data_IF_904347429804
#
_entry.id   IF_904347429804
#
_cell.length_a   1.000
_cell.length_b   1.000
_cell.length_c   1.000
_cell.angle_alpha   90.00
_cell.angle_beta   90.00
_cell.angle_gamma   90.00
#
_symmetry.space_group_name_H-M   'P 1'
#
loop_
_entity.id
_entity.type
_entity.pdbx_description
1 polymer ?
#
# COMPACT_ATOMS: atom_id res chain seq x y z
N UNK A 1 -49.70 -36.22 10.73
CA UNK A 1 -48.44 -36.54 10.85
C UNK A 1 -47.58 -36.93 12.10
N UNK A 2 -46.33 -37.55 11.72
CA UNK A 2 -45.86 -38.42 13.03
C UNK A 2 -44.94 -37.39 13.74
N UNK A 3 -44.75 -37.37 14.73
CA UNK A 3 -43.45 -36.17 15.50
C UNK A 3 -41.73 -36.40 14.85
N UNK A 4 -41.75 -37.69 13.90
CA UNK A 4 -40.87 -38.09 13.43
C UNK A 4 -40.71 -37.41 12.16
N UNK A 5 -41.93 -37.58 11.38
CA UNK A 5 -41.70 -36.92 10.17
C UNK A 5 -41.19 -35.36 10.15
N UNK A 6 -42.41 -35.08 10.63
CA UNK A 6 -41.99 -33.02 11.33
C UNK A 6 -40.67 -33.30 11.49
N UNK A 7 -40.00 -33.97 12.02
CA UNK A 7 -38.74 -33.70 12.33
C UNK A 7 -37.68 -33.90 11.46
N UNK A 8 -37.67 -34.86 10.36
CA UNK A 8 -37.38 -35.04 9.38
C UNK A 8 -37.59 -33.99 8.42
N UNK A 9 -38.70 -33.54 8.12
CA UNK A 9 -39.08 -32.28 7.21
C UNK A 9 -38.20 -30.80 7.61
N UNK A 10 -38.02 -30.31 9.14
CA UNK A 10 -37.19 -29.15 9.63
C UNK A 10 -35.65 -29.38 9.41
N UNK A 11 -35.34 -31.21 9.32
CA UNK A 11 -34.09 -31.13 9.20
C UNK A 11 -33.60 -31.16 7.78
N UNK A 12 -34.84 -31.52 7.00
CA UNK A 12 -34.20 -31.48 5.18
C UNK A 12 -34.22 -29.15 5.12
N UNK A 13 -35.23 -28.82 5.71
CA UNK A 13 -35.02 -27.38 5.31
C UNK A 13 -34.03 -26.44 5.53
N UNK A 14 -33.13 -26.98 6.92
CA UNK A 14 -32.04 -26.54 7.30
C UNK A 14 -30.64 -26.59 6.28
N UNK A 15 -30.15 -27.86 5.24
CA UNK A 15 -29.88 -28.23 4.14
C UNK A 15 -30.50 -26.96 2.63
N UNK A 16 -31.36 -26.64 2.92
CA UNK A 16 -32.10 -25.70 1.50
C UNK A 16 -31.57 -24.14 1.98
N UNK A 17 -31.28 -23.83 3.11
CA UNK A 17 -31.17 -22.26 3.70
C UNK A 17 -29.15 -21.73 3.55
N UNK A 18 -28.70 -22.21 2.50
CA UNK A 18 -27.95 -21.30 1.81
C UNK A 18 -27.02 -21.63 0.93
N UNK A 19 -27.76 -20.71 0.50
CA UNK A 19 -27.75 -20.56 -1.31
C UNK A 19 -28.16 -19.11 -1.89
N UNK A 20 -28.72 -18.20 -1.20
CA UNK A 20 -29.60 -16.83 -1.73
C UNK A 20 -28.02 -16.03 -2.00
N UNK A 21 -28.48 -15.82 -3.66
CA UNK A 21 -27.38 -14.99 -4.61
C UNK A 21 -25.68 -15.47 -4.86
N UNK A 22 -26.34 -16.62 -5.38
CA UNK A 22 -24.73 -17.64 -5.73
C UNK A 22 -23.86 -16.59 -7.10
N UNK A 23 -23.07 -16.13 -6.71
CA UNK A 23 -21.83 -15.27 -7.51
C UNK A 23 -20.91 -16.71 -7.40
N UNK A 24 -20.90 -17.19 -8.99
CA UNK A 24 -20.14 -18.41 -9.56
C UNK A 24 -18.81 -17.49 -10.13
N UNK A 25 -17.48 -17.60 -9.58
CA UNK A 25 -15.93 -17.52 -9.52
C UNK A 25 -15.26 -17.88 -10.19
N UNK A 26 -14.80 -17.88 -11.72
CA UNK A 26 -13.37 -18.40 -11.78
C UNK A 26 -11.87 -17.66 -11.61
N UNK A 27 -11.14 -18.54 -11.31
CA UNK A 27 -10.12 -17.83 -11.12
C UNK A 27 -9.15 -18.00 -12.41
N UNK A 28 -7.98 -16.96 -12.68
CA UNK A 28 -7.34 -16.90 -13.83
C UNK A 28 -7.35 -18.75 -14.52
N UNK A 29 -7.06 -19.86 -14.46
CA UNK A 29 -6.90 -20.48 -15.03
C UNK A 29 -8.05 -20.74 -15.87
N UNK A 30 -9.28 -20.88 -15.19
CA UNK A 30 -10.75 -21.45 -15.76
C UNK A 30 -11.16 -20.35 -16.57
N UNK A 31 -11.04 -19.17 -16.85
CA UNK A 31 -11.83 -18.35 -17.58
C UNK A 31 -11.48 -18.39 -19.17
N UNK A 32 -12.76 -18.23 -19.52
CA UNK A 32 -12.89 -18.10 -20.91
C UNK A 32 -11.31 -17.72 -21.49
N UNK A 33 -11.36 -18.25 -22.83
CA UNK A 33 -10.10 -17.77 -23.80
C UNK A 33 -10.42 -16.51 -24.47
N UNK A 34 -11.89 -16.16 -25.24
CA UNK A 34 -12.47 -14.90 -25.61
C UNK A 34 -12.66 -14.11 -24.60
N UNK A 35 -12.91 -13.84 -23.58
CA UNK A 35 -13.19 -13.32 -22.66
C UNK A 35 -11.87 -12.84 -22.12
N UNK A 36 -10.53 -13.63 -22.03
CA UNK A 36 -9.51 -13.13 -21.72
C UNK A 36 -8.98 -12.47 -22.61
N UNK A 37 -8.76 -12.82 -23.82
CA UNK A 37 -8.78 -11.72 -25.03
C UNK A 37 -9.13 -10.74 -24.88
N UNK A 38 -10.56 -10.18 -24.59
CA UNK A 38 -11.07 -8.79 -24.88
C UNK A 38 -10.81 -7.86 -23.90
N UNK A 39 -10.75 -8.98 -22.38
CA UNK A 39 -9.91 -8.21 -21.20
C UNK A 39 -8.27 -7.40 -21.25
N UNK A 40 -7.70 -8.43 -21.90
CA UNK A 40 -6.41 -8.21 -22.11
C UNK A 40 -6.24 -6.55 -23.48
N UNK A 41 -7.48 -7.10 -24.28
CA UNK A 41 -7.40 -5.85 -25.31
C UNK A 41 -7.63 -4.78 -24.48
N UNK A 42 -8.67 -4.37 -23.57
CA UNK A 42 -8.99 -3.08 -22.90
C UNK A 42 -7.83 -2.98 -21.61
N UNK A 43 -7.31 -3.87 -21.71
CA UNK A 43 -6.14 -3.72 -20.20
C UNK A 43 -4.45 -2.95 -21.19
N UNK A 44 -4.43 -3.31 -22.77
CA UNK A 44 -3.13 -2.68 -23.11
C UNK A 44 -3.96 -1.22 -23.72
N UNK A 45 -5.13 -1.01 -24.05
CA UNK A 45 -5.60 0.03 -24.28
C UNK A 45 -5.81 1.16 -22.94
N UNK A 46 -6.07 0.63 -21.94
CA UNK A 46 -5.75 0.83 -20.36
C UNK A 46 -4.86 1.64 -20.39
N UNK A 47 -3.64 0.75 -20.19
CA UNK A 47 -2.19 0.95 -20.18
C UNK A 47 -1.58 2.07 -20.70
N UNK A 48 -2.11 2.22 -22.43
CA UNK A 48 -1.57 2.96 -23.44
C UNK A 48 -1.95 4.66 -22.93
N UNK A 49 -3.37 4.38 -22.63
CA UNK A 49 -3.93 5.61 -22.37
C UNK A 49 -3.46 6.24 -20.90
N UNK A 50 -3.18 6.02 -20.23
CA UNK A 50 -2.36 5.96 -18.68
C UNK A 50 -1.10 6.41 -18.88
N UNK A 51 -0.61 5.80 -20.10
CA UNK A 51 1.36 6.75 -20.23
C UNK A 51 0.77 7.49 -20.84
N UNK A 52 -0.17 8.08 -22.18
CA UNK A 52 0.22 8.80 -23.02
C UNK A 52 -0.59 9.98 -22.96
N UNK A 53 -1.02 9.57 -21.30
CA UNK A 53 -2.18 11.04 -20.78
C UNK A 53 -3.36 11.25 -22.02
N UNK A 54 -3.57 9.93 -22.42
CA UNK A 54 -4.72 9.93 -23.56
C UNK A 54 -6.03 10.03 -22.81
N UNK A 55 -7.16 11.07 -22.07
CA UNK A 55 -8.11 11.41 -21.61
C UNK A 55 -8.99 10.87 -22.41
N UNK A 56 -8.87 10.98 -23.69
CA UNK A 56 -10.19 11.19 -24.33
C UNK A 56 -10.07 9.35 -24.89
N UNK A 57 -9.24 8.51 -24.77
CA UNK A 57 -8.92 7.12 -24.99
C UNK A 57 -9.31 6.40 -23.64
N UNK A 58 -8.90 6.92 -22.13
CA UNK A 58 -9.71 6.57 -21.08
C UNK A 58 -11.31 6.75 -21.32
N UNK A 59 -11.75 7.68 -21.39
CA UNK A 59 -13.07 8.15 -21.41
C UNK A 59 -13.68 6.83 -21.99
N UNK A 60 -13.69 6.51 -23.25
CA UNK A 60 -14.04 5.24 -24.14
C UNK A 60 -13.95 4.10 -23.64
N UNK A 61 -12.85 3.78 -22.36
CA UNK A 61 -13.25 2.64 -21.77
C UNK A 61 -13.89 2.28 -20.41
N UNK A 62 -14.78 3.50 -20.26
CA UNK A 62 -15.17 3.49 -18.66
C UNK A 62 -17.01 3.23 -18.59
N UNK A 63 -17.25 3.13 -17.63
CA UNK A 63 -18.83 2.76 -18.15
C UNK A 63 -19.34 3.93 -17.50
N UNK A 64 -20.75 4.47 -17.65
CA UNK A 64 -21.07 6.23 -17.32
C UNK A 64 -21.00 6.11 -15.80
N UNK A 65 -21.36 5.26 -15.13
CA UNK A 65 -21.42 4.84 -13.36
C UNK A 65 -20.07 5.50 -12.92
N UNK A 66 -19.24 5.12 -13.70
CA UNK A 66 -17.91 5.56 -13.47
C UNK A 66 -17.63 6.83 -13.80
N UNK A 67 -17.89 7.41 -14.74
CA UNK A 67 -17.93 9.10 -15.41
C UNK A 67 -18.27 9.61 -14.25
N UNK A 68 -19.80 9.15 -14.25
CA UNK A 68 -20.66 9.81 -13.63
C UNK A 68 -19.89 10.50 -11.73
N UNK A 69 -18.98 9.11 -11.26
CA UNK A 69 -18.53 9.17 -10.20
C UNK A 69 -16.94 10.13 -10.14
N UNK A 70 -16.69 9.90 -10.92
CA UNK A 70 -14.83 10.28 -10.85
C UNK A 70 -15.07 12.00 -11.63
N UNK A 71 -15.76 12.38 -11.74
CA UNK A 71 -15.73 13.99 -12.50
C UNK A 71 -14.44 14.57 -12.76
N UNK A 72 -13.69 15.44 -12.20
CA UNK A 72 -12.43 15.72 -12.82
C UNK A 72 -11.80 14.85 -12.39
N UNK A 73 -12.05 14.73 -11.38
CA UNK A 73 -10.67 13.81 -10.65
C UNK A 73 -9.86 13.10 -11.13
N UNK A 74 -10.58 12.03 -12.20
CA UNK A 74 -9.80 10.82 -12.73
C UNK A 74 -8.59 11.64 -14.23
N UNK A 75 -9.12 13.11 -14.67
CA UNK A 75 -7.97 13.75 -15.53
C UNK A 75 -6.63 13.93 -14.25
N UNK A 76 -6.62 14.53 -13.09
CA UNK A 76 -5.39 14.66 -12.59
C UNK A 76 -4.84 13.56 -11.91
N UNK A 77 -5.67 12.01 -11.64
CA UNK A 77 -4.98 11.39 -10.87
C UNK A 77 -4.32 10.81 -12.70
N UNK A 78 -5.14 10.12 -13.49
CA UNK A 78 -4.06 9.84 -14.74
C UNK A 78 -2.94 10.85 -14.67
N UNK A 79 -2.57 11.54 -14.87
CA UNK A 79 -1.56 12.49 -15.26
C UNK A 79 -0.20 12.19 -13.85
N UNK A 80 -0.69 12.34 -12.94
CA UNK A 80 -0.11 11.56 -11.90
C UNK A 80 0.60 10.51 -11.99
N UNK A 81 -0.36 9.66 -12.35
CA UNK A 81 0.23 7.64 -12.60
C UNK A 81 0.78 7.92 -13.93
N UNK A 82 0.63 8.86 -15.12
CA UNK A 82 1.51 8.69 -15.85
C UNK A 82 2.75 8.79 -16.30
N UNK A 83 2.78 10.21 -15.38
CA UNK A 83 4.33 10.58 -14.70
C UNK A 83 5.29 9.22 -14.38
N UNK A 84 4.88 8.61 -13.57
CA UNK A 84 5.36 7.38 -12.80
C UNK A 84 5.54 6.21 -14.07
N UNK A 85 4.46 5.93 -14.89
CA UNK A 85 4.75 4.73 -16.26
C UNK A 85 5.59 4.92 -17.20
N UNK A 86 7.00 4.32 -17.09
CA UNK A 86 8.44 4.25 -17.98
C UNK A 86 7.48 3.83 -19.37
N UNK A 87 6.88 2.43 -19.31
CA UNK A 87 6.70 1.61 -20.02
C UNK A 87 4.76 1.60 -20.46
N UNK A 88 4.27 0.75 -21.73
CA UNK A 88 3.11 0.20 -21.47
C UNK A 88 3.26 -1.49 -20.96
N UNK A 89 4.28 -1.74 -20.72
CA UNK A 89 4.20 -3.44 -20.53
C UNK A 89 3.40 -3.65 -18.76
N UNK A 90 2.90 -4.70 -18.85
CA UNK A 90 2.33 -4.98 -17.44
C UNK A 90 2.81 -6.76 -17.35
N UNK A 91 2.58 -6.85 -16.12
CA UNK A 91 2.33 -7.88 -15.50
C UNK A 91 0.72 -8.34 -14.63
N UNK A 92 0.01 -9.37 -15.15
CA UNK A 92 -1.00 -9.73 -14.31
C UNK A 92 -0.44 -10.08 -13.30
N UNK A 93 -0.80 -9.72 -12.25
CA UNK A 93 -0.80 -10.25 -10.85
C UNK A 93 -2.28 -11.32 -10.26
N UNK A 94 -3.51 -10.87 -11.10
CA UNK A 94 -4.31 -12.31 -10.62
C UNK A 94 -5.29 -11.56 -11.50
N UNK A 95 -6.63 -12.75 -12.08
CA UNK A 95 -7.54 -12.51 -13.03
C UNK A 95 -8.81 -13.32 -11.81
N UNK A 96 -9.81 -12.37 -11.77
CA UNK A 96 -11.08 -12.90 -11.55
C UNK A 96 -12.47 -13.04 -11.96
N UNK A 97 -13.27 -13.92 -12.75
CA UNK A 97 -14.07 -13.66 -13.45
C UNK A 97 -15.18 -14.07 -12.56
N UNK A 98 -16.67 -13.39 -12.29
CA UNK A 98 -17.82 -13.21 -11.45
C UNK A 98 -19.30 -13.42 -12.36
N UNK A 99 -19.52 -14.51 -12.58
CA UNK A 99 -20.94 -14.41 -12.77
C UNK A 99 -21.92 -14.17 -12.01
N UNK A 100 -22.80 -12.85 -11.64
CA UNK A 100 -24.09 -12.65 -10.28
C UNK A 100 -25.39 -13.30 -10.90
N UNK A 101 -26.25 -13.84 -9.85
CA UNK A 101 -27.24 -13.94 -10.18
C UNK A 101 -27.90 -12.39 -10.21
N UNK A 102 -27.59 -11.50 -9.88
CA UNK A 102 -28.35 -9.89 -9.85
C UNK A 102 -27.23 -9.48 -9.68
N UNK A 103 -27.77 -7.96 -10.62
CA UNK A 103 -27.06 -6.73 -9.64
C UNK A 103 -26.89 -6.03 -8.67
N UNK A 104 -26.46 -5.33 -7.97
CA UNK A 104 -26.27 -4.87 -7.22
C UNK A 104 -25.32 -5.77 -6.00
N UNK A 105 -25.69 -6.70 -5.96
CA UNK A 105 -25.15 -7.91 -5.05
C UNK A 105 -23.72 -7.55 -5.09
N UNK A 106 -23.15 -7.52 -3.33
CA UNK A 106 -21.72 -7.93 -2.71
C UNK A 106 -20.96 -8.85 -3.11
N UNK A 107 -20.28 -8.93 -4.20
CA UNK A 107 -18.73 -9.71 -4.12
C UNK A 107 -17.98 -9.58 -3.49
N UNK A 108 -17.61 -10.97 -2.65
CA UNK A 108 -16.38 -11.00 -1.86
C UNK A 108 -15.49 -12.52 -2.57
N UNK A 109 -14.62 -12.13 -3.30
CA UNK A 109 -13.82 -13.07 -3.94
C UNK A 109 -12.30 -13.15 -2.82
N UNK A 110 -11.91 -14.44 -2.07
CA UNK A 110 -10.90 -14.63 -1.72
C UNK A 110 -10.01 -15.34 -2.36
N UNK A 111 -8.65 -14.36 -2.82
CA UNK A 111 -7.63 -15.35 -2.83
C UNK A 111 -6.28 -15.08 -2.53
N UNK A 112 -6.03 -16.88 -2.63
CA UNK A 112 -4.82 -17.12 -1.50
C UNK A 112 -4.73 -17.15 -0.55
N UNK A 113 -5.98 -17.22 0.02
CA UNK A 113 -6.27 -17.00 1.41
C UNK A 113 -5.64 -18.14 2.83
N UNK A 114 -5.12 -18.91 2.26
CA UNK A 114 -4.15 -20.25 3.23
C UNK A 114 -2.86 -19.20 2.98
N UNK A 115 -2.37 -18.44 2.49
CA UNK A 115 -1.58 -17.75 2.37
C UNK A 115 -1.11 -16.92 3.63
N UNK A 116 0.23 -16.26 4.14
CA UNK A 116 0.29 -14.45 4.65
C UNK A 116 0.01 -13.60 3.68
N UNK A 117 0.12 -13.95 2.31
CA UNK A 117 -0.22 -12.93 1.14
C UNK A 117 -1.40 -13.36 0.87
N UNK A 118 -2.51 -13.56 1.69
CA UNK A 118 -3.88 -14.05 0.89
C UNK A 118 -4.75 -12.46 1.47
N UNK A 119 -5.50 -12.51 0.44
CA UNK A 119 -6.25 -11.30 0.19
C UNK A 119 -7.78 -11.48 -0.62
N UNK A 120 -8.65 -10.34 0.35
CA UNK A 120 -10.26 -10.57 -0.36
C UNK A 120 -10.31 -9.52 -1.04
N UNK A 121 -10.49 -9.85 -2.78
CA UNK A 121 -11.51 -8.36 -3.40
C UNK A 121 -12.95 -8.56 -3.07
N UNK A 122 -13.17 -6.98 -2.81
CA UNK A 122 -14.69 -6.40 -2.13
C UNK A 122 -15.27 -5.85 -3.26
N UNK A 123 -16.28 -5.39 -3.86
CA UNK A 123 -17.17 -4.77 -4.79
C UNK A 123 -18.37 -5.01 -5.07
N UNK A 124 -19.07 -3.94 -5.09
CA UNK A 124 -20.72 -4.21 -6.06
C UNK A 124 -20.82 -4.96 -7.22
N UNK A 125 -21.58 -6.32 -7.30
CA UNK A 125 -21.50 -6.61 -9.28
C UNK A 125 -22.93 -4.77 -9.46
N UNK A 126 -21.95 -4.71 -10.33
CA UNK A 126 -23.03 -3.14 -11.14
C UNK A 126 -23.54 -4.42 -12.24
N UNK A 127 -23.00 -5.24 -12.70
CA UNK A 127 -23.23 -5.70 -13.72
C UNK A 127 -23.46 -7.76 -14.03
N UNK A 128 -24.13 -8.48 -13.96
CA UNK A 128 -24.09 -9.91 -14.08
C UNK A 128 -22.61 -10.76 -14.44
N UNK A 129 -22.19 -10.39 -15.38
CA UNK A 129 -20.67 -10.87 -15.60
C UNK A 129 -20.02 -9.35 -15.28
N UNK A 130 -19.02 -9.88 -14.46
CA UNK A 130 -17.99 -8.83 -13.88
C UNK A 130 -16.75 -9.50 -13.94
N UNK A 131 -15.74 -8.75 -14.27
CA UNK A 131 -14.19 -9.31 -13.99
C UNK A 131 -13.19 -8.47 -13.42
N UNK A 132 -12.08 -8.95 -12.88
CA UNK A 132 -11.29 -8.11 -12.16
C UNK A 132 -9.66 -8.96 -12.69
N UNK A 133 -9.12 -7.46 -13.07
CA UNK A 133 -7.68 -7.56 -13.92
C UNK A 133 -6.73 -6.98 -12.43
N UNK A 134 -5.75 -7.04 -11.74
CA UNK A 134 -4.65 -6.87 -10.93
C UNK A 134 -3.43 -6.68 -11.81
N UNK A 135 -3.29 -5.70 -12.35
CA UNK A 135 -2.51 -5.41 -13.35
C UNK A 135 -0.63 -4.40 -12.33
N UNK A 136 0.65 -5.44 -12.49
CA UNK A 136 1.96 -4.57 -12.35
C UNK A 136 2.51 -4.16 -13.34
N UNK A 137 2.49 -2.40 -13.50
CA UNK A 137 3.27 -2.07 -14.21
C UNK A 137 4.93 -2.35 -14.53
N UNK A 138 5.17 -2.38 -15.68
CA UNK A 138 6.98 -2.83 -15.45
C UNK A 138 7.62 -2.04 -15.33
N UNK A 139 8.88 -1.57 -14.93
CA UNK A 139 9.88 -0.65 -14.78
C UNK A 139 10.15 -0.15 -13.87
N UNK A 140 9.34 -0.45 -12.53
CA UNK A 140 9.14 0.30 -11.14
C UNK A 140 10.11 -0.40 -10.23
N UNK A 141 10.53 0.06 -9.28
CA UNK A 141 11.56 -0.30 -8.06
C UNK A 141 10.16 -0.43 -7.45
N UNK A 142 9.50 0.27 -7.02
CA UNK A 142 8.48 0.18 -5.95
C UNK A 142 7.07 0.02 -7.00
N UNK A 143 6.53 -1.04 -6.62
CA UNK A 143 5.61 -1.65 -7.24
C UNK A 143 4.23 -1.00 -7.59
N UNK A 144 3.42 -0.51 -8.43
CA UNK A 144 2.00 0.40 -8.15
C UNK A 144 0.98 -1.35 -8.92
N UNK A 145 -0.16 -1.22 -7.74
CA UNK A 145 -0.95 -1.89 -8.09
C UNK A 145 -2.02 -0.93 -9.18
N UNK A 146 -2.40 -1.46 -10.08
CA UNK A 146 -3.95 -1.24 -11.04
C UNK A 146 -4.42 -2.44 -11.40
N UNK A 147 -5.89 -1.99 -10.45
CA UNK A 147 -7.26 -3.21 -9.94
C UNK A 147 -8.04 -2.36 -11.38
N UNK A 148 -8.48 -3.05 -12.01
CA UNK A 148 -9.56 -2.82 -13.08
C UNK A 148 -10.73 -4.12 -12.91
N UNK A 149 -11.79 -3.24 -12.54
CA UNK A 149 -12.78 -4.08 -12.48
C UNK A 149 -14.06 -3.67 -13.87
N UNK A 150 -13.96 -4.65 -14.75
CA UNK A 150 -15.18 -4.56 -15.68
C UNK A 150 -16.49 -5.24 -15.53
N UNK A 151 -17.11 -4.59 -15.90
CA UNK A 151 -18.73 -5.30 -16.20
C UNK A 151 -19.01 -5.44 -17.74
N UNK A 152 -19.81 -6.41 -17.78
CA UNK A 152 -20.45 -6.52 -19.76
C UNK A 152 -21.48 -5.68 -19.75
N UNK A 153 -21.88 -5.15 -20.66
CA UNK A 153 -23.16 -4.12 -20.95
C UNK A 153 -22.91 -4.30 -22.59
N UNK A 154 -23.92 -5.53 -22.83
CA UNK A 154 -24.61 -6.24 -24.14
C UNK A 154 -23.30 -7.30 -24.25
N UNK A 155 -22.75 -6.86 -25.33
CA UNK A 155 -21.61 -7.64 -26.10
C UNK A 155 -20.00 -6.72 -25.74
N UNK A 156 -20.24 -5.77 -24.90
CA UNK A 156 -19.00 -5.09 -24.71
C UNK A 156 -18.39 -4.79 -23.13
N UNK A 157 -17.55 -5.08 -22.56
CA UNK A 157 -16.83 -4.43 -21.62
C UNK A 157 -16.81 -3.27 -21.33
N UNK A 158 -16.96 -2.84 -20.01
CA UNK A 158 -16.60 -1.27 -19.57
C UNK A 158 -15.75 -1.52 -18.27
N UNK A 159 -15.19 -0.15 -18.24
CA UNK A 159 -14.66 -0.55 -16.57
C UNK A 159 -15.60 0.28 -16.18
N UNK A 160 -15.58 -0.26 -14.91
CA UNK A 160 -16.80 -0.18 -13.79
C UNK A 160 -16.11 0.55 -12.53
N UNK A 161 -14.45 -0.15 -11.90
CA UNK A 161 -13.64 0.96 -11.33
C UNK A 161 -12.47 0.95 -11.55
N UNK A 162 -11.96 1.54 -11.39
CA UNK A 162 -10.23 1.64 -11.42
C UNK A 162 -9.84 2.31 -10.18
N UNK A 163 -8.71 1.66 -9.97
CA UNK A 163 -7.97 1.82 -8.11
C UNK A 163 -6.61 1.95 -8.42
N UNK A 164 -5.85 2.60 -7.86
CA UNK A 164 -4.47 2.42 -7.76
C UNK A 164 -3.57 2.74 -6.41
N UNK A 165 -2.41 1.60 -6.08
CA UNK A 165 -2.00 1.94 -4.64
C UNK A 165 -0.24 1.09 -5.22
N UNK A 166 0.22 2.08 -3.66
CA UNK A 166 1.57 1.14 -3.55
C UNK A 166 1.25 -0.67 -3.17
N UNK A 167 2.16 -0.98 -3.90
CA UNK A 167 1.94 -2.55 -3.79
C UNK A 167 3.01 -3.55 -3.26
N UNK A 168 4.36 -2.87 -3.71
CA UNK A 168 5.64 -2.93 -2.91
C UNK A 168 6.30 -2.06 -2.98
N UNK A 169 7.30 -2.07 -1.65
CA UNK A 169 8.44 -1.32 -1.96
C UNK A 169 9.33 -2.25 -1.80
N UNK A 170 10.80 -1.80 -2.71
CA UNK A 170 11.86 -2.44 -2.54
C UNK A 170 11.17 -4.20 -3.04
N UNK A 171 10.58 -4.07 -3.72
CA UNK A 171 9.78 -6.01 -3.72
C UNK A 171 9.58 -6.65 -2.49
N UNK A 172 9.25 -6.01 -1.65
CA UNK A 172 8.72 -6.34 -0.67
C UNK A 172 7.11 -6.15 -0.42
N UNK A 173 5.98 -6.64 0.83
CA UNK A 173 4.68 -6.23 0.48
C UNK A 173 4.23 -6.41 1.95
N UNK A 174 3.31 -5.96 2.29
CA UNK A 174 2.30 -5.71 3.25
C UNK A 174 2.90 -6.72 4.75
N UNK A 175 2.85 -8.27 4.29
CA UNK A 175 3.31 -8.97 5.68
C UNK A 175 4.89 -8.98 5.09
N UNK A 176 5.27 -8.88 4.71
CA UNK A 176 6.84 -9.10 4.63
C UNK A 176 7.93 -8.29 5.70
N UNK A 177 6.85 -6.71 5.05
CA UNK A 177 7.32 -5.57 6.40
C UNK A 177 7.01 -6.04 7.76
N UNK A 178 6.05 -6.63 7.69
CA UNK A 178 5.20 -7.06 9.46
C UNK A 178 5.99 -8.11 9.93
N UNK A 179 6.62 -8.95 8.77
CA UNK A 179 7.56 -10.00 9.44
C UNK A 179 9.04 -9.50 10.01
N UNK A 180 9.58 -8.26 9.36
CA UNK A 180 10.65 -7.49 9.52
C UNK A 180 10.62 -7.21 10.68
N UNK A 181 8.95 -6.46 11.15
CA UNK A 181 8.77 -5.23 12.22
C UNK A 181 8.74 -6.39 13.18
N UNK A 182 8.59 -7.41 13.45
CA UNK A 182 8.14 -8.46 14.82
C UNK A 182 9.46 -8.93 14.61
N UNK A 183 10.58 -9.15 13.91
CA UNK A 183 12.07 -9.46 13.85
C UNK A 183 12.86 -8.70 15.23
N UNK A 184 12.66 -7.25 14.00
CA UNK A 184 13.14 -6.11 14.46
C UNK A 184 12.83 -5.37 16.37
N UNK A 185 11.16 -6.11 16.42
CA UNK A 185 11.25 -5.94 17.82
C UNK A 185 11.68 -7.39 18.58
N UNK A 186 11.55 -8.40 18.32
CA UNK A 186 12.22 -9.15 18.79
C UNK A 186 13.80 -8.96 19.48
N UNK A 187 14.58 -8.40 18.32
CA UNK A 187 16.04 -7.86 18.87
C UNK A 187 16.15 -6.83 19.80
N UNK A 188 14.68 -6.44 20.25
CA UNK A 188 14.73 -4.46 20.91
C UNK A 188 15.14 -3.55 19.90
N UNK A 189 15.03 -3.79 18.50
CA UNK A 189 15.64 -2.70 18.02
C UNK A 189 13.90 -2.01 17.74
N UNK A 190 13.62 -1.30 18.14
CA UNK A 190 12.38 -0.35 18.44
C UNK A 190 11.71 0.15 17.35
N UNK A 191 13.16 1.53 16.82
CA UNK A 191 13.07 2.30 15.73
C UNK A 191 12.82 1.74 14.57
N UNK A 192 13.20 0.81 14.24
CA UNK A 192 13.17 -0.31 13.16
C UNK A 192 11.81 -0.86 13.19
N UNK A 193 10.99 -1.90 14.43
CA UNK A 193 10.04 -2.41 14.20
C UNK A 193 8.84 -1.31 13.83
N UNK A 194 9.16 0.09 14.89
CA UNK A 194 8.23 1.40 14.24
C UNK A 194 8.56 1.00 12.47
N UNK A 195 9.45 1.71 12.07
CA UNK A 195 9.78 2.15 10.53
C UNK A 195 9.36 0.97 9.96
N UNK A 196 9.39 -0.68 10.32
CA UNK A 196 8.73 -1.70 8.87
C UNK A 196 7.59 -1.60 9.43
N UNK A 197 6.93 -1.57 10.80
CA UNK A 197 5.03 -1.52 10.63
C UNK A 197 4.42 -0.25 10.16
N UNK A 198 5.10 0.46 10.17
CA UNK A 198 4.84 1.51 9.32
C UNK A 198 4.65 1.58 8.00
N UNK A 199 5.68 1.26 7.21
CA UNK A 199 5.58 0.74 5.87
C UNK A 199 4.73 -0.86 5.36
N UNK A 200 4.90 -1.29 6.22
CA UNK A 200 3.40 -2.49 6.18
C UNK A 200 2.21 -2.03 6.37
N UNK A 201 1.77 -1.14 6.75
CA UNK A 201 0.58 -0.69 6.94
C UNK A 201 0.51 0.62 5.83
N UNK A 202 1.42 1.41 5.36
CA UNK A 202 0.98 2.06 4.08
C UNK A 202 0.72 1.25 2.58
N UNK A 203 1.53 -0.08 2.82
CA UNK A 203 1.03 -1.01 2.10
C UNK A 203 -0.35 -2.13 2.17
N UNK A 204 -1.02 -1.64 3.61
CA UNK A 204 -2.45 -2.90 3.28
C UNK A 204 -3.29 -1.68 2.59
N UNK A 205 -3.09 -1.15 1.50
CA UNK A 205 -4.42 -0.43 0.92
C UNK A 205 -3.91 -0.24 -0.16
N UNK A 206 -3.64 -1.21 -1.17
CA UNK A 206 -2.80 -1.49 -2.62
C UNK A 206 -4.29 -0.87 -3.69
N UNK A 207 -5.22 -1.05 -3.11
CA UNK A 207 -6.59 -0.52 -4.07
C UNK A 207 -7.49 -0.35 -3.20
N UNK A 208 -7.64 0.50 -2.17
CA UNK A 208 -8.45 1.11 -1.16
C UNK A 208 -9.21 0.05 -0.63
N UNK A 209 -10.41 0.31 -0.70
CA UNK A 209 -11.52 -0.97 0.22
C UNK A 209 -11.63 -1.99 -0.91
N UNK A 210 -10.90 -2.12 -1.85
CA UNK A 210 -11.53 -3.11 -2.92
C UNK A 210 -10.84 -3.98 -2.71
N UNK A 211 -9.57 -4.10 -2.08
CA UNK A 211 -8.53 -5.55 -1.74
C UNK A 211 -8.68 -5.30 -0.09
N UNK A 212 -8.32 -6.17 0.61
CA UNK A 212 -8.66 -6.08 2.37
C UNK A 212 -7.52 -7.62 2.42
N UNK A 213 -6.41 -7.55 3.02
CA UNK A 213 -5.48 -8.35 3.44
C UNK A 213 -6.12 -9.14 4.48
N UNK A 214 -5.85 -10.52 4.60
CA UNK A 214 -6.47 -11.26 5.89
C UNK A 214 -5.95 -11.16 7.16
N UNK A 215 -4.25 -10.56 6.99
CA UNK A 215 -3.70 -9.94 8.26
C UNK A 215 -3.81 -8.35 8.62
N UNK A 216 -4.81 -8.28 7.93
CA UNK A 216 -4.33 -6.37 7.88
C UNK A 216 -4.48 -5.33 9.62
N UNK A 217 -5.78 -6.57 10.55
CA UNK A 217 -6.35 -6.13 11.58
C UNK A 217 -4.70 -6.50 12.57
N UNK A 218 -4.14 -7.70 12.83
CA UNK A 218 -2.78 -8.18 12.82
C UNK A 218 -1.95 -7.20 12.82
N UNK A 219 -1.85 -6.64 11.77
CA UNK A 219 -0.38 -6.12 11.20
C UNK A 219 -0.78 -4.55 11.92
N UNK A 220 -2.20 -3.67 11.77
CA UNK A 220 -2.60 -2.04 12.28
C UNK A 220 -2.35 -2.79 13.89
N UNK A 221 -3.21 -3.60 14.24
CA UNK A 221 -2.60 -3.79 15.64
C UNK A 221 -0.95 -3.67 16.37
N UNK A 222 -0.14 -4.41 15.62
CA UNK A 222 0.97 -4.38 15.84
C UNK A 222 1.45 -3.28 15.50
N UNK A 223 1.65 -2.08 14.28
CA UNK A 223 1.61 -1.20 14.24
C UNK A 223 1.62 -0.08 15.70
N UNK A 224 0.20 -0.03 16.10
CA UNK A 224 -0.16 0.71 16.88
C UNK A 224 0.23 0.30 18.65
N UNK A 225 0.96 -1.19 18.62
CA UNK A 225 1.42 -1.71 19.74
C UNK A 225 3.04 -0.71 19.97
N UNK A 226 3.91 -1.21 18.56
CA UNK A 226 5.00 -0.76 18.99
C UNK A 226 5.39 0.75 18.99
N UNK A 227 4.31 1.41 18.12
CA UNK A 227 4.49 2.84 17.94
C UNK A 227 4.10 3.55 19.48
N UNK A 228 3.03 2.78 20.02
CA UNK A 228 2.78 3.21 21.66
C UNK A 228 4.20 3.25 22.56
N UNK A 229 4.66 1.48 22.43
CA UNK A 229 6.00 1.55 23.24
C UNK A 229 6.88 2.84 22.88
N UNK A 230 7.21 2.77 21.65
CA UNK A 230 8.38 3.73 20.93
C UNK A 230 8.02 4.87 21.59
N UNK A 231 6.54 5.54 21.58
CA UNK A 231 6.57 6.90 22.26
C UNK A 231 6.64 6.84 23.63
N UNK A 232 6.37 5.76 24.55
CA UNK A 232 6.36 5.73 25.87
C UNK A 232 8.42 6.05 26.02
N UNK A 233 9.00 4.89 25.72
CA UNK A 233 10.21 5.01 25.55
C UNK A 233 11.32 6.45 25.21
N UNK A 234 10.72 6.75 24.11
CA UNK A 234 11.42 7.90 23.76
C UNK A 234 10.78 9.09 23.24
N UNK A 235 10.35 9.93 24.30
CA UNK A 235 9.61 11.06 24.43
C UNK A 235 9.80 12.45 23.09
N UNK A 236 9.49 12.27 22.23
CA UNK A 236 9.73 13.58 21.26
C UNK A 236 8.70 14.93 21.32
N UNK A 237 9.75 15.59 20.99
CA UNK A 237 10.74 15.84 21.07
C UNK A 237 11.65 15.25 21.84
N UNK A 238 13.28 14.71 21.63
CA UNK A 238 14.33 13.95 22.46
C UNK A 238 15.53 14.98 22.59
N UNK A 239 15.50 16.00 23.89
CA UNK A 239 16.63 16.78 24.07
C UNK A 239 18.19 15.74 23.69
N UNK A 240 19.55 15.96 23.13
CA UNK A 240 20.48 15.04 23.60
C UNK A 240 21.45 15.99 24.11
N UNK A 241 21.38 15.35 25.82
CA UNK A 241 21.63 16.50 26.29
C UNK A 241 23.29 16.36 26.74
N UNK A 242 24.10 15.44 25.98
CA UNK A 242 25.30 14.95 25.77
C UNK A 242 25.83 15.73 24.68
N UNK A 243 25.40 16.65 23.54
CA UNK A 243 25.82 17.49 22.87
C UNK A 243 25.72 19.10 22.82
N UNK A 244 26.72 19.77 22.82
CA UNK A 244 26.81 20.96 23.09
C UNK A 244 25.64 21.75 22.15
N UNK A 245 24.78 22.82 22.51
CA UNK A 245 23.81 23.32 21.73
C UNK A 245 22.23 22.51 21.84
N UNK A 246 22.42 21.31 22.52
CA UNK A 246 21.73 20.71 22.79
C UNK A 246 20.41 20.50 21.82
N UNK A 247 20.65 19.67 20.69
CA UNK A 247 20.04 19.56 19.65
C UNK A 247 18.78 18.70 20.10
N UNK A 248 17.78 18.73 19.21
CA UNK A 248 16.36 17.47 19.80
C UNK A 248 16.19 17.36 18.47
N UNK A 249 16.23 15.89 18.29
CA UNK A 249 15.27 15.08 18.03
C UNK A 249 13.56 15.13 18.26
N UNK A 250 12.99 15.16 16.55
CA UNK A 250 12.15 15.52 16.89
C UNK A 250 11.41 14.76 15.92
N UNK A 251 11.60 13.68 14.94
CA UNK A 251 11.33 12.82 14.30
C UNK A 251 12.25 11.41 13.81
N UNK A 252 11.68 10.03 13.60
CA UNK A 252 12.37 9.27 12.70
C UNK A 252 11.58 8.36 12.33
N UNK A 253 11.67 8.33 11.24
CA UNK A 253 10.74 7.17 9.99
C UNK A 253 11.80 6.96 8.71
N UNK A 254 11.61 5.89 8.23
CA UNK A 254 11.73 5.13 7.18
C UNK A 254 11.89 6.09 5.54
N UNK A 255 13.01 6.38 5.22
CA UNK A 255 12.89 7.31 4.10
C UNK A 255 13.65 5.97 2.88
N UNK A 256 12.40 6.40 1.69
CA UNK A 256 12.89 5.19 0.83
C UNK A 256 13.54 6.13 -0.31
N UNK A 257 14.42 5.16 -0.77
CA UNK A 257 15.75 6.01 -1.80
C UNK A 257 15.48 4.71 -3.19
N UNK A 258 16.37 5.08 -4.23
CA UNK A 258 16.24 3.99 -4.99
C UNK A 258 16.94 2.52 -5.01
N UNK A 259 17.82 2.69 -3.86
CA UNK A 259 18.80 1.98 -3.37
C UNK A 259 18.30 1.05 -2.37
N UNK A 260 17.16 1.38 -1.40
CA UNK A 260 17.25 1.18 -0.16
C UNK A 260 16.13 1.70 0.88
N UNK A 261 15.44 1.53 1.92
CA UNK A 261 15.13 2.18 2.94
C UNK A 261 16.51 2.21 3.96
N UNK A 262 15.99 3.83 4.81
CA UNK A 262 17.09 4.18 5.19
C UNK A 262 16.08 4.64 6.46
N UNK A 263 16.88 4.71 7.62
CA UNK A 263 16.21 5.32 8.62
C UNK A 263 16.79 7.34 8.40
N UNK A 264 15.53 8.03 8.38
CA UNK A 264 16.05 9.50 8.52
C UNK A 264 15.71 9.75 9.78
N UNK A 265 16.35 10.71 10.19
CA UNK A 265 16.32 11.47 11.87
C UNK A 265 16.38 12.79 11.36
N UNK A 266 15.32 13.63 11.84
CA UNK A 266 15.19 14.97 11.75
C UNK A 266 15.13 15.43 13.56
N UNK A 267 16.24 16.52 13.05
CA UNK A 267 16.81 16.95 14.54
C UNK A 267 16.61 18.80 14.45
N UNK A 268 16.47 19.35 15.66
CA UNK A 268 16.40 20.76 15.48
C UNK A 268 17.58 20.98 16.12
N UNK A 269 18.23 22.10 15.49
CA UNK A 269 19.76 22.51 15.62
C UNK A 269 19.97 24.00 16.27
N UNK A 270 20.39 24.50 17.05
CA UNK A 270 20.68 26.14 16.83
C UNK A 270 21.56 26.96 16.35
N UNK A 271 22.27 25.89 15.59
CA UNK A 271 23.56 26.55 14.71
C UNK A 271 22.80 26.57 13.39
N UNK A 272 22.93 27.97 12.57
CA UNK A 272 22.72 28.73 11.28
C UNK A 272 22.88 27.68 10.48
N UNK A 273 21.62 27.43 9.73
CA UNK A 273 21.49 26.20 8.43
C UNK A 273 22.66 27.01 7.23
N UNK A 274 23.29 28.27 7.40
CA UNK A 274 24.64 28.14 6.20
C UNK A 274 25.73 28.04 7.08
N UNK A 275 25.85 28.18 8.17
CA UNK A 275 27.27 27.78 8.78
C UNK A 275 27.54 26.20 9.27
N UNK A 276 27.69 25.19 7.83
CA UNK A 276 27.88 24.16 7.53
C UNK A 276 29.48 23.10 8.17
N UNK A 277 30.32 23.94 8.37
CA UNK A 277 31.05 23.69 8.77
C UNK A 277 30.60 23.09 10.50
N UNK A 278 29.99 24.05 11.50
CA UNK A 278 29.62 24.06 12.35
C UNK A 278 28.86 22.47 12.86
N UNK A 279 27.75 22.50 11.77
CA UNK A 279 26.71 21.75 11.31
C UNK A 279 26.95 20.52 11.47
N UNK A 280 28.13 20.44 10.90
CA UNK A 280 29.11 18.81 10.53
C UNK A 280 29.84 18.09 11.91
N UNK A 281 30.51 19.27 12.70
CA UNK A 281 30.55 19.26 13.54
C UNK A 281 29.46 18.20 14.75
N UNK A 282 28.36 19.31 15.20
CA UNK A 282 27.56 18.64 15.69
C UNK A 282 26.89 17.63 14.99
N UNK A 283 26.55 17.60 13.73
CA UNK A 283 26.12 15.76 13.10
C UNK A 283 27.02 14.81 13.56
N UNK A 284 28.17 14.67 13.57
CA UNK A 284 28.98 13.98 14.06
C UNK A 284 28.84 13.73 15.37
N UNK A 285 28.43 14.15 16.49
CA UNK A 285 27.81 14.02 17.80
C UNK A 285 26.83 13.15 17.66
N UNK A 286 26.08 14.19 17.18
CA UNK A 286 24.41 13.54 17.10
C UNK A 286 24.24 12.15 16.49
N UNK A 287 24.71 12.05 15.57
CA UNK A 287 25.27 10.39 14.94
C UNK A 287 25.44 9.65 16.14
N UNK A 288 26.38 9.93 16.83
CA UNK A 288 26.93 8.30 17.84
C UNK A 288 25.87 8.83 18.70
N UNK A 289 25.27 9.45 19.03
CA UNK A 289 24.46 9.71 20.42
C UNK A 289 23.17 9.27 19.98
N UNK A 290 22.41 9.12 18.69
CA UNK A 290 21.79 8.52 18.40
C UNK A 290 21.56 7.07 18.01
N UNK A 291 23.06 6.94 17.87
CA UNK A 291 23.45 5.47 17.84
C UNK A 291 23.52 4.73 18.95
N UNK A 292 23.57 5.35 20.25
CA UNK A 292 23.31 5.37 21.50
C UNK A 292 22.00 5.06 22.13
N UNK A 293 20.99 5.62 21.84
CA UNK A 293 20.08 5.87 22.39
C UNK A 293 19.12 4.81 21.79
N UNK A 294 18.96 4.89 19.96
CA UNK A 294 18.17 4.18 19.41
C UNK A 294 19.06 2.62 19.05
N UNK A 295 18.99 1.70 19.65
CA UNK A 295 20.13 0.45 19.24
C UNK A 295 18.99 -0.18 18.05
N UNK A 296 19.87 -0.57 17.30
CA UNK A 296 20.03 -1.06 15.61
C UNK A 296 19.34 0.02 15.13
N UNK A 297 19.72 1.12 15.21
CA UNK A 297 19.23 2.01 13.86
C UNK A 297 20.13 2.23 12.61
N UNK A 298 21.50 1.70 13.38
CA UNK A 298 22.80 2.16 11.88
C UNK A 298 23.21 0.43 12.08
N UNK A 299 22.65 -0.79 12.45
CA UNK A 299 22.98 -2.00 12.12
C UNK A 299 21.86 -2.69 10.83
N UNK A 300 23.04 -3.24 10.33
CA UNK A 300 22.63 -4.15 8.52
C UNK A 300 22.59 -2.77 7.65
N UNK A 301 22.39 -1.47 8.08
CA UNK A 301 22.16 -0.23 6.85
C UNK A 301 23.04 0.00 6.15
N UNK A 302 22.97 0.76 5.04
CA UNK A 302 23.89 1.21 3.94
C UNK A 302 24.82 2.44 4.77
N UNK A 303 23.22 3.50 4.75
CA UNK A 303 23.37 4.66 5.44
C UNK A 303 22.15 4.73 6.65
N UNK A 304 22.60 5.89 7.46
CA UNK A 304 21.48 7.14 8.28
C UNK A 304 21.56 8.23 7.74
N UNK A 305 20.00 8.66 7.34
CA UNK A 305 19.92 10.14 7.14
C UNK A 305 19.58 11.07 7.96
N UNK A 306 20.16 12.33 8.04
CA UNK A 306 19.91 13.21 9.06
C UNK A 306 19.46 14.65 8.34
N UNK A 307 18.51 15.14 8.71
CA UNK A 307 18.25 16.97 8.59
C UNK A 307 18.17 17.57 9.55
N UNK A 308 19.31 18.72 9.55
CA UNK A 308 19.43 19.68 10.63
C UNK A 308 18.31 20.86 10.02
N UNK A 309 17.51 21.09 11.07
CA UNK A 309 16.27 22.29 11.17
C UNK A 309 16.84 23.35 12.17
N UNK A 310 16.42 24.44 11.89
CA UNK A 310 16.35 25.54 12.79
C UNK A 310 14.88 25.82 13.26
N UNK A 311 14.07 25.40 12.69
CA UNK A 311 12.25 25.79 13.48
C UNK A 311 12.08 24.00 13.04
N UNK A 312 10.91 24.17 14.11
CA UNK A 312 10.26 23.04 13.95
C UNK A 312 8.94 22.86 12.71
N UNK A 313 8.71 22.16 11.68
CA UNK A 313 7.73 22.23 10.81
C UNK A 313 6.46 22.04 11.63
N UNK A 314 5.75 22.70 10.73
CA UNK A 314 4.30 23.37 11.40
C UNK A 314 2.88 22.87 10.53
N UNK A 315 3.81 22.56 9.25
CA UNK A 315 2.67 21.98 7.68
C UNK A 315 2.34 23.13 7.37
N UNK A 316 2.39 24.59 7.56
CA UNK A 316 2.03 25.62 6.76
C UNK A 316 2.82 26.06 5.71
N UNK A 317 4.26 26.26 6.26
CA UNK A 317 5.11 26.61 4.91
C UNK A 317 6.73 25.34 5.20
N UNK A 318 7.15 25.59 3.37
CA UNK A 318 7.95 24.82 3.71
C UNK A 318 9.32 25.02 4.93
N UNK A 319 9.70 24.40 5.49
CA UNK A 319 10.95 24.77 6.58
C UNK A 319 12.28 24.36 5.89
N UNK A 320 12.79 24.94 5.75
CA UNK A 320 14.56 24.83 5.15
C UNK A 320 15.28 24.07 6.34
N UNK A 321 16.33 23.57 5.73
CA UNK A 321 16.98 21.92 6.21
C UNK A 321 18.17 22.01 5.36
N UNK A 322 19.17 21.23 6.42
CA UNK A 322 20.47 20.73 5.96
C UNK A 322 20.87 19.67 6.15
N UNK A 323 21.17 18.56 4.84
CA UNK A 323 21.34 17.36 5.10
C UNK A 323 22.39 16.51 4.65
N UNK A 324 22.52 15.49 5.72
CA UNK A 324 23.91 14.76 5.97
C UNK A 324 23.60 13.23 5.34
N UNK A 325 24.57 12.55 5.04
CA UNK A 325 24.30 11.23 4.79
C UNK A 325 25.69 10.28 5.56
N UNK A 326 24.84 9.59 6.37
CA UNK A 326 25.65 8.51 7.05
C UNK A 326 25.70 7.35 6.42
N UNK A 327 27.58 6.90 5.86
CA UNK A 327 27.55 5.63 5.13
C UNK A 327 27.89 4.78 6.37
N UNK A 328 27.28 3.69 6.19
CA UNK A 328 28.29 2.65 6.98
C UNK A 328 28.45 1.10 6.44
N UNK A 329 28.36 0.87 5.65
CA UNK A 329 29.35 0.31 4.75
C UNK A 329 29.36 1.08 3.12
N UNK A 330 30.44 0.71 2.40
CA UNK A 330 31.42 1.04 1.68
C UNK A 330 30.81 -0.17 0.48
#
# INVERSE_FOLDING_TARGET
MNLKTLAIILFALFFYSCNVGTTRTWNTENINKDTKGQIKALNDSLMKCIKNNDLAGLRSLLSDALMEKSGNDMEQFVKQVGLMLKTTGYKVLNEQYANNSAVGLDNNIPVNISSDQGYTIHYKALNKEMYVSLLLPEGLTNELLITAIYGKYGEDWKLNIIQFGSYSVMGKKAPDYYKMAKESYGKANLIDAVNYSWIATRLLQPANAFIQYQKQSEITAFQLKVTKEANGKYQMPLVLDQIPGKPEVFRIYPEVLGDGIYPMVYYRSRIKLADTAALRVENEAVKKEVNRIFKGINEDKQAVLYWAFNELPDGQKRVEHFGFADKIKD
#
